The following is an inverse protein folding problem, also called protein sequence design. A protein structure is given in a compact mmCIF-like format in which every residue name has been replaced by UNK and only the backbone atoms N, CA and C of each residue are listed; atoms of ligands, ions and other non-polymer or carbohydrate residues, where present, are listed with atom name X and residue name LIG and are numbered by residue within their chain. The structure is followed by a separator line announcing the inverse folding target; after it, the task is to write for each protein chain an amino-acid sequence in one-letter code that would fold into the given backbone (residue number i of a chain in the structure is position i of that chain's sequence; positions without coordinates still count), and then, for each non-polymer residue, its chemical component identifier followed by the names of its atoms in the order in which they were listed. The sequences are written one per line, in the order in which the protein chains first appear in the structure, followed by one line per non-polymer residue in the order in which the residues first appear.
data_IF_005982395635
#
_entry.id   IF_005982395635
#
_cell.length_a   1.000
_cell.length_b   1.000
_cell.length_c   1.000
_cell.angle_alpha   90.00
_cell.angle_beta   90.00
_cell.angle_gamma   90.00
#
_symmetry.space_group_name_H-M   'P 1'
#
loop_
_entity.id
_entity.type
_entity.pdbx_description
1 polymer ?
#
# COMPACT_ATOMS: atom_id res chain seq x y z
N UNK A 1 63.32 2.66 -5.99
CA UNK A 1 63.88 2.14 -7.22
C UNK A 1 63.19 2.86 -8.33
N UNK A 2 63.85 3.59 -9.19
CA UNK A 2 63.40 3.99 -10.23
C UNK A 2 62.76 3.36 -11.18
N UNK A 3 61.87 3.85 -12.50
CA UNK A 3 61.90 5.03 -12.81
C UNK A 3 60.92 6.05 -13.37
N UNK A 4 61.15 7.14 -12.96
CA UNK A 4 60.41 8.69 -14.13
C UNK A 4 60.65 8.11 -15.40
N UNK A 5 59.33 8.48 -16.45
CA UNK A 5 59.81 9.11 -17.31
C UNK A 5 58.85 10.30 -17.59
N UNK A 6 59.72 11.20 -17.78
CA UNK A 6 59.10 12.73 -18.43
C UNK A 6 58.33 12.59 -19.65
N UNK A 7 57.81 13.79 -20.32
CA UNK A 7 58.02 14.83 -20.09
C UNK A 7 56.44 15.77 -21.57
N UNK A 8 56.10 16.38 -20.87
CA UNK A 8 55.37 17.73 -22.07
C UNK A 8 54.35 17.03 -22.45
N UNK A 9 53.19 18.56 -22.47
CA UNK A 9 52.84 19.65 -22.30
C UNK A 9 51.79 20.09 -22.05
N UNK A 10 52.25 21.70 -21.45
CA UNK A 10 50.94 22.33 -21.78
C UNK A 10 49.96 22.30 -20.55
N UNK A 11 50.26 22.82 -19.46
CA UNK A 11 49.64 24.13 -18.58
C UNK A 11 48.23 24.31 -18.65
N UNK A 12 47.35 23.48 -17.78
CA UNK A 12 46.20 24.14 -16.64
C UNK A 12 46.75 23.68 -15.61
N UNK A 13 47.39 24.35 -14.66
CA UNK A 13 47.13 24.65 -13.12
C UNK A 13 45.86 24.58 -12.31
N UNK A 14 45.40 23.32 -12.05
CA UNK A 14 43.93 23.25 -11.15
C UNK A 14 44.87 23.72 -10.05
N UNK A 15 43.98 24.58 -9.08
CA UNK A 15 44.07 24.99 -7.58
C UNK A 15 44.01 24.31 -6.98
N UNK A 16 45.15 23.80 -6.81
CA UNK A 16 44.67 22.49 -5.71
C UNK A 16 44.01 23.19 -4.13
N UNK A 17 42.76 23.04 -3.81
CA UNK A 17 42.27 23.39 -3.20
C UNK A 17 40.97 22.07 -3.08
N UNK A 18 41.34 20.84 -2.81
CA UNK A 18 40.05 19.74 -2.10
C UNK A 18 39.55 20.30 -1.28
N UNK A 19 37.93 21.35 -1.10
CA UNK A 19 37.65 21.90 0.07
C UNK A 19 36.51 20.64 0.54
N UNK A 20 37.05 20.39 1.28
CA UNK A 20 36.16 19.34 2.31
C UNK A 20 34.86 19.29 2.10
N UNK A 21 34.03 17.91 2.00
CA UNK A 21 32.80 17.49 1.72
C UNK A 21 31.31 18.14 2.21
N UNK A 22 31.47 19.93 2.30
CA UNK A 22 30.81 20.77 3.07
C UNK A 22 29.39 21.49 2.51
N UNK A 23 29.49 22.02 1.66
CA UNK A 23 29.16 23.46 0.26
C UNK A 23 28.75 23.64 -0.89
N UNK A 24 28.03 22.69 -1.86
CA UNK A 24 27.52 22.99 -2.68
C UNK A 24 26.49 21.95 -3.45
N UNK A 25 25.54 21.93 -2.62
CA UNK A 25 24.09 21.31 -3.14
C UNK A 25 23.24 22.31 -4.33
N UNK A 26 23.72 22.32 -5.40
CA UNK A 26 23.33 22.56 -6.56
C UNK A 26 22.32 21.03 -6.55
N UNK A 27 21.45 20.72 -6.26
CA UNK A 27 20.47 19.65 -6.22
C UNK A 27 20.95 18.71 -8.05
N UNK A 28 21.26 18.05 -8.00
CA UNK A 28 21.79 17.11 -9.09
C UNK A 28 20.74 17.07 -10.28
N UNK A 29 19.39 16.97 -9.33
CA UNK A 29 18.29 16.26 -9.67
C UNK A 29 17.49 17.74 -10.58
N UNK A 30 17.66 18.48 -10.25
CA UNK A 30 17.24 20.28 -10.08
C UNK A 30 17.57 20.42 -11.31
N UNK A 31 19.19 20.40 -11.74
CA UNK A 31 19.78 20.54 -12.82
C UNK A 31 20.13 19.47 -14.05
N UNK A 32 19.44 18.12 -13.97
CA UNK A 32 19.19 16.83 -14.58
C UNK A 32 17.65 17.36 -14.97
N UNK A 33 16.66 17.93 -14.23
CA UNK A 33 15.48 17.90 -14.84
C UNK A 33 15.30 19.11 -15.91
N UNK A 34 16.15 20.04 -15.97
CA UNK A 34 16.26 21.62 -16.99
C UNK A 34 17.16 20.91 -17.93
N UNK A 35 18.50 20.19 -18.20
CA UNK A 35 19.35 19.91 -18.64
C UNK A 35 18.57 18.70 -19.94
N UNK A 36 17.97 17.99 -19.11
CA UNK A 36 17.49 17.14 -20.06
C UNK A 36 16.70 17.26 -21.25
N UNK A 37 15.58 18.45 -21.27
CA UNK A 37 14.74 19.17 -22.46
C UNK A 37 15.87 19.37 -23.36
N UNK A 38 17.29 19.12 -23.53
CA UNK A 38 17.96 19.45 -25.04
C UNK A 38 19.19 18.35 -25.12
N UNK A 39 18.61 17.52 -25.72
CA UNK A 39 19.13 16.17 -25.95
C UNK A 39 20.67 16.39 -26.96
N UNK A 40 21.70 17.62 -27.23
CA UNK A 40 22.70 17.98 -26.55
C UNK A 40 23.33 18.58 -26.31
N UNK A 41 23.05 18.44 -24.95
CA UNK A 41 23.79 18.84 -23.89
C UNK A 41 24.87 18.27 -23.32
N UNK A 42 26.53 18.80 -23.55
CA UNK A 42 27.52 18.17 -23.32
C UNK A 42 27.75 17.07 -21.99
N UNK A 43 26.88 17.56 -21.10
CA UNK A 43 27.42 16.62 -19.79
C UNK A 43 26.44 15.45 -19.93
N UNK A 44 24.95 15.86 -20.31
CA UNK A 44 23.93 14.56 -20.91
C UNK A 44 24.57 14.05 -21.71
N UNK A 45 25.73 14.21 -22.97
CA UNK A 45 26.12 13.52 -23.74
C UNK A 45 27.44 12.32 -23.17
N UNK A 46 28.32 13.10 -21.76
CA UNK A 46 29.06 12.83 -21.52
C UNK A 46 28.82 11.93 -20.46
N UNK A 47 28.02 11.81 -19.44
CA UNK A 47 27.31 10.99 -18.83
C UNK A 47 26.55 9.22 -19.39
N UNK A 48 25.93 9.70 -20.21
CA UNK A 48 25.60 8.59 -21.69
C UNK A 48 26.57 7.81 -22.09
N UNK A 49 27.83 8.57 -22.70
CA UNK A 49 29.52 7.96 -23.13
C UNK A 49 29.66 7.34 -21.74
N UNK A 50 30.00 7.51 -20.78
CA UNK A 50 30.66 7.31 -20.03
C UNK A 50 30.21 5.60 -19.34
N UNK A 51 28.71 6.46 -19.49
CA UNK A 51 27.41 4.92 -19.05
C UNK A 51 27.79 3.99 -20.10
N UNK A 52 27.96 3.82 -21.06
CA UNK A 52 27.70 3.08 -22.23
C UNK A 52 29.23 2.10 -22.68
N UNK A 53 30.27 3.04 -22.75
CA UNK A 53 31.27 2.73 -22.63
C UNK A 53 32.48 1.51 -21.27
N UNK A 54 31.88 2.95 -19.99
CA UNK A 54 32.73 2.31 -18.87
C UNK A 54 32.36 2.14 -17.90
N UNK A 55 30.32 2.01 -17.96
CA UNK A 55 29.83 0.86 -17.00
C UNK A 55 29.19 -0.12 -17.36
N UNK A 56 28.63 -0.04 -18.64
CA UNK A 56 27.85 -0.95 -19.49
C UNK A 56 29.02 -2.01 -20.80
N UNK A 57 28.89 -3.28 -19.89
CA UNK A 57 29.39 -3.87 -21.39
C UNK A 57 28.86 -3.92 -22.76
N UNK A 58 28.42 -3.38 -23.26
CA UNK A 58 27.27 -4.03 -24.79
C UNK A 58 28.45 -5.09 -25.19
N UNK A 59 29.40 -5.24 -25.50
CA UNK A 59 29.78 -6.77 -26.06
C UNK A 59 29.42 -7.60 -25.13
N UNK A 60 29.69 -7.49 -24.62
CA UNK A 60 29.26 -9.14 -23.65
C UNK A 60 27.36 -9.02 -23.14
N UNK A 61 27.04 -8.14 -23.57
CA UNK A 61 25.13 -8.37 -23.23
C UNK A 61 25.10 -8.69 -25.20
N UNK A 62 25.63 -8.12 -25.97
CA UNK A 62 25.34 -9.21 -27.63
C UNK A 62 25.48 -10.28 -27.47
N UNK A 63 27.05 -11.06 -26.51
CA UNK A 63 27.06 -12.42 -26.89
C UNK A 63 26.51 -12.86 -26.10
N UNK A 64 25.74 -12.83 -24.77
CA UNK A 64 24.97 -13.23 -23.92
C UNK A 64 23.30 -13.71 -24.88
N UNK A 65 22.89 -12.43 -25.31
CA UNK A 65 21.61 -12.27 -26.02
C UNK A 65 22.01 -13.72 -27.17
N UNK A 66 23.11 -13.09 -28.12
CA UNK A 66 23.44 -14.01 -28.79
C UNK A 66 23.30 -15.66 -28.95
N UNK A 67 23.92 -16.01 -27.79
CA UNK A 67 23.89 -17.47 -26.81
C UNK A 67 23.01 -17.71 -26.23
N UNK A 68 21.77 -17.02 -26.15
CA UNK A 68 20.62 -17.33 -25.77
C UNK A 68 19.79 -17.76 -27.36
N UNK A 69 19.98 -16.91 -28.47
CA UNK A 69 19.17 -16.91 -29.40
C UNK A 69 19.74 -18.48 -30.12
N UNK A 70 20.94 -18.63 -30.38
CA UNK A 70 21.40 -19.83 -30.67
C UNK A 70 21.34 -20.61 -30.05
N UNK A 71 20.32 -20.66 -28.77
CA UNK A 71 20.21 -22.29 -27.91
C UNK A 71 21.42 -22.71 -27.19
N UNK A 72 23.03 -22.12 -27.20
CA UNK A 72 23.75 -22.07 -26.51
C UNK A 72 23.27 -21.99 -25.04
N UNK A 73 22.82 -21.03 -24.65
CA UNK A 73 22.67 -20.54 -23.28
C UNK A 73 20.76 -21.24 -23.00
N UNK A 74 20.57 -21.68 -22.47
CA UNK A 74 19.17 -22.64 -22.41
C UNK A 74 18.74 -22.18 -21.07
N UNK A 75 17.75 -21.89 -21.52
CA UNK A 75 16.77 -20.77 -20.08
C UNK A 75 15.76 -21.87 -19.44
N UNK A 76 15.60 -22.06 -18.15
CA UNK A 76 14.94 -22.93 -17.71
C UNK A 76 13.96 -22.64 -16.69
N UNK A 77 12.29 -22.47 -16.68
CA UNK A 77 11.54 -21.77 -16.15
C UNK A 77 10.83 -22.57 -15.25
N UNK A 78 11.22 -22.36 -14.04
CA UNK A 78 10.70 -23.19 -12.52
C UNK A 78 9.98 -22.42 -11.53
N UNK A 79 8.82 -22.71 -11.10
CA UNK A 79 7.93 -21.82 -10.68
C UNK A 79 8.11 -22.86 -9.13
N UNK A 80 8.30 -22.02 -7.52
CA UNK A 80 8.82 -22.38 -6.40
C UNK A 80 7.98 -21.94 -6.02
N UNK A 81 7.28 -22.55 -4.63
CA UNK A 81 6.51 -21.90 -3.25
C UNK A 81 7.54 -21.07 -2.77
N UNK A 82 8.68 -21.28 -2.66
CA UNK A 82 9.55 -20.40 -2.02
C UNK A 82 10.52 -20.15 -2.60
N UNK A 83 11.77 -18.93 -2.36
CA UNK A 83 12.38 -18.43 -3.05
C UNK A 83 14.15 -19.46 -3.01
N UNK A 84 14.42 -19.38 -3.82
CA UNK A 84 15.74 -20.66 -4.16
C UNK A 84 17.09 -19.25 -3.48
N UNK A 85 18.14 -20.39 -2.60
CA UNK A 85 18.97 -19.46 -2.29
C UNK A 85 20.00 -18.72 -2.86
N UNK A 86 19.80 -18.62 -4.19
CA UNK A 86 20.59 -18.32 -5.30
C UNK A 86 19.72 -16.76 -5.31
N UNK A 87 17.93 -16.57 -5.38
CA UNK A 87 17.18 -15.83 -5.66
C UNK A 87 17.08 -15.14 -3.88
N UNK A 88 17.25 -15.46 -3.45
CA UNK A 88 17.77 -15.03 -1.76
C UNK A 88 18.07 -13.44 -1.33
N UNK A 89 19.20 -13.84 -2.03
CA UNK A 89 20.36 -12.74 -2.24
C UNK A 89 20.16 -11.76 -2.90
N UNK A 90 19.41 -11.63 -3.87
CA UNK A 90 18.38 -10.84 -4.58
C UNK A 90 17.41 -10.35 -4.20
N UNK A 91 17.05 -10.86 -3.50
CA UNK A 91 15.60 -10.07 -2.54
C UNK A 91 16.11 -8.82 -2.16
N UNK A 92 17.28 -9.02 -0.93
CA UNK A 92 17.93 -8.37 -0.34
C UNK A 92 18.08 -7.26 -0.55
N UNK A 93 18.94 -7.77 -1.50
CA UNK A 93 19.58 -6.11 -2.75
C UNK A 93 18.60 -5.07 -3.14
N UNK A 94 17.67 -5.94 -4.08
CA UNK A 94 16.19 -4.74 -4.38
C UNK A 94 15.80 -3.91 -3.13
N UNK A 95 15.76 -5.13 -2.25
CA UNK A 95 15.05 -4.16 -1.06
C UNK A 95 15.97 -3.25 -0.28
N UNK A 96 17.09 -3.18 0.00
CA UNK A 96 17.96 -2.50 0.41
C UNK A 96 17.97 -1.11 -0.14
N UNK A 97 18.03 -1.24 -1.81
CA UNK A 97 18.19 -0.16 -2.84
C UNK A 97 16.85 0.44 -2.43
N UNK A 98 15.68 -0.50 -1.97
CA UNK A 98 14.63 0.38 -1.75
C UNK A 98 14.03 0.82 -0.39
N UNK A 99 14.80 0.46 0.65
CA UNK A 99 15.34 0.92 1.88
C UNK A 99 16.04 2.12 2.28
N UNK A 100 16.47 2.66 1.43
CA UNK A 100 17.68 3.79 0.94
C UNK A 100 17.47 4.65 0.34
N UNK A 101 16.26 4.37 -0.69
CA UNK A 101 15.72 5.20 -1.78
C UNK A 101 14.62 5.98 -0.85
N UNK A 102 15.22 7.11 -0.75
CA UNK A 102 15.02 8.49 0.35
C UNK A 102 13.49 9.33 -0.15
N UNK A 103 13.79 8.91 -1.76
CA UNK A 103 13.24 10.16 -2.70
C UNK A 103 11.92 9.18 -3.07
N UNK A 104 11.38 8.21 -2.96
CA UNK A 104 10.13 7.62 -3.18
C UNK A 104 8.73 7.89 -2.60
N UNK A 105 7.78 8.42 -2.75
CA UNK A 105 6.47 8.76 -1.90
C UNK A 105 6.23 7.75 -1.29
N UNK A 106 6.32 7.25 -0.06
CA UNK A 106 6.24 6.10 0.95
C UNK A 106 4.91 5.72 0.17
N UNK A 107 3.78 6.15 -0.55
CA UNK A 107 2.66 5.21 -0.69
C UNK A 107 2.76 4.89 -1.95
N UNK A 108 3.36 4.94 -2.95
CA UNK A 108 4.53 4.39 -4.22
C UNK A 108 4.79 3.17 -4.20
N UNK A 109 6.10 3.87 -2.36
CA UNK A 109 6.71 2.81 -1.56
C UNK A 109 6.23 1.39 -1.67
N UNK A 110 5.03 1.18 -0.73
CA UNK A 110 4.34 0.11 -0.38
C UNK A 110 3.81 -0.59 -1.90
N UNK A 111 3.86 0.04 -2.69
CA UNK A 111 2.98 -0.56 -3.66
C UNK A 111 3.98 -1.78 -4.65
N UNK A 112 5.19 -1.67 -4.51
CA UNK A 112 6.48 -2.57 -5.18
C UNK A 112 6.55 -3.58 -4.11
N UNK A 113 5.99 -3.89 -2.43
CA UNK A 113 6.77 -4.50 -1.53
C UNK A 113 4.95 -6.33 -1.58
N UNK A 114 3.91 -5.18 -2.94
CA UNK A 114 2.91 -5.94 -2.97
C UNK A 114 3.17 -7.61 -3.60
N UNK A 115 4.28 -7.26 -4.50
CA UNK A 115 4.68 -8.40 -5.37
C UNK A 115 5.49 -9.52 -4.54
N UNK A 116 5.90 -9.32 -3.53
CA UNK A 116 6.94 -10.49 -2.64
C UNK A 116 5.94 -11.04 -2.18
N UNK A 117 6.14 -12.16 -1.57
CA UNK A 117 5.27 -13.18 -1.07
C UNK A 117 4.97 -12.89 0.25
N UNK A 118 4.37 -13.26 1.32
CA UNK A 118 4.09 -13.50 2.84
C UNK A 118 5.14 -13.72 3.43
N UNK A 119 6.35 -14.59 3.13
CA UNK A 119 7.49 -15.20 3.92
C UNK A 119 8.46 -14.37 3.98
N UNK A 120 8.72 -13.39 2.46
CA UNK A 120 9.45 -12.48 2.42
C UNK A 120 9.32 -11.45 2.71
N UNK A 121 7.85 -10.81 2.50
CA UNK A 121 7.82 -9.45 3.84
C UNK A 121 7.67 -9.82 5.00
N UNK A 122 7.97 -11.17 5.51
CA UNK A 122 8.09 -11.08 6.99
C UNK A 122 9.54 -10.87 7.59
N UNK A 123 10.31 -11.27 6.57
CA UNK A 123 11.82 -11.42 6.58
C UNK A 123 12.61 -9.55 6.88
N UNK A 124 11.93 -8.98 5.28
CA UNK A 124 11.52 -7.83 5.03
C UNK A 124 11.22 -6.41 6.02
N UNK A 125 10.13 -6.92 6.35
CA UNK A 125 9.64 -5.60 7.30
C UNK A 125 9.30 -5.81 8.80
N UNK A 126 9.69 -6.61 8.95
CA UNK A 126 9.75 -7.32 10.48
C UNK A 126 8.16 -7.31 10.99
N UNK A 127 8.14 -7.90 12.37
CA UNK A 127 6.93 -8.71 12.74
C UNK A 127 5.99 -7.57 12.39
N UNK A 128 6.32 -5.24 12.62
CA UNK A 128 5.32 -5.06 12.64
C UNK A 128 4.94 -4.22 11.50
N UNK A 129 5.24 -4.45 10.31
CA UNK A 129 5.01 -3.78 9.07
C UNK A 129 3.70 -4.31 8.03
N UNK A 130 3.34 -4.83 8.51
CA UNK A 130 2.08 -5.33 7.88
C UNK A 130 0.84 -4.74 8.14
N UNK A 131 0.19 -3.81 9.05
CA UNK A 131 -0.72 -3.09 9.84
C UNK A 131 -1.30 -2.09 8.71
N UNK A 132 0.46 -1.57 8.03
CA UNK A 132 0.03 -0.50 7.20
C UNK A 132 0.17 -0.82 6.05
N UNK A 133 0.19 -1.91 6.07
CA UNK A 133 -0.46 -2.39 4.38
C UNK A 133 -1.59 -2.52 3.96
N UNK A 134 -2.39 -3.06 5.04
CA UNK A 134 -3.84 -3.36 4.63
C UNK A 134 -4.80 -2.40 5.01
N UNK A 135 -6.04 -2.34 4.29
CA UNK A 135 -6.91 -1.78 4.85
C UNK A 135 -7.69 -2.13 5.56
N UNK A 136 -8.68 -1.83 6.73
CA UNK A 136 -9.84 -1.93 7.68
C UNK A 136 -11.31 -2.59 6.32
N UNK A 137 -11.29 -1.97 5.57
CA UNK A 137 -12.37 -1.87 4.60
C UNK A 137 -12.40 -3.51 3.98
N UNK A 138 -11.14 -3.54 3.27
CA UNK A 138 -10.87 -4.50 2.53
C UNK A 138 -11.31 -5.61 3.46
N UNK A 139 -10.18 -5.92 4.59
CA UNK A 139 -10.37 -7.12 5.53
C UNK A 139 -11.67 -7.57 5.69
N UNK A 140 -12.62 -6.37 5.72
CA UNK A 140 -14.24 -6.53 6.42
C UNK A 140 -14.92 -7.08 5.35
N UNK A 141 -14.78 -6.53 4.30
CA UNK A 141 -15.42 -6.92 2.49
C UNK A 141 -14.83 -8.23 2.52
N UNK A 142 -13.97 -8.64 2.62
CA UNK A 142 -13.34 -10.12 2.68
C UNK A 142 -13.48 -11.25 3.64
N UNK A 143 -13.71 -10.96 4.70
CA UNK A 143 -14.14 -11.79 5.72
C UNK A 143 -15.85 -11.81 5.49
N UNK A 144 -16.42 -10.78 5.44
CA UNK A 144 -18.05 -10.73 4.86
C UNK A 144 -18.40 -11.86 3.88
N UNK A 145 -17.46 -12.00 2.74
CA UNK A 145 -17.41 -12.62 1.93
C UNK A 145 -17.40 -13.88 2.15
N UNK A 146 -16.18 -14.14 2.68
CA UNK A 146 -15.74 -15.54 2.98
C UNK A 146 -16.73 -16.10 4.03
N UNK A 147 -17.40 -15.67 5.25
CA UNK A 147 -18.36 -16.51 5.66
C UNK A 147 -20.10 -16.48 5.06
N UNK A 148 -19.63 -15.82 3.77
CA UNK A 148 -20.94 -16.01 3.20
C UNK A 148 -22.26 -15.58 2.98
N UNK A 149 -21.95 -14.27 4.03
CA UNK A 149 -23.13 -12.93 4.65
C UNK A 149 -23.41 -12.53 3.29
N UNK A 150 -22.97 -12.22 2.35
CA UNK A 150 -23.26 -11.01 1.17
C UNK A 150 -24.07 -12.43 0.22
N UNK A 151 -24.23 -13.84 0.52
CA UNK A 151 -24.85 -14.45 -0.73
C UNK A 151 -26.94 -14.26 0.03
N UNK A 152 -26.66 -14.55 1.17
CA UNK A 152 -27.91 -14.63 2.55
C UNK A 152 -28.09 -13.50 2.14
N UNK A 153 -27.53 -12.43 2.10
CA UNK A 153 -28.28 -10.92 2.37
C UNK A 153 -28.61 -10.23 0.76
N UNK A 154 -28.56 -11.37 0.02
CA UNK A 154 -29.27 -11.14 -1.43
C UNK A 154 -30.60 -11.26 -1.40
N UNK A 155 -30.53 -12.23 -0.83
CA UNK A 155 -32.16 -13.08 -0.70
C UNK A 155 -31.97 -14.13 0.03
N UNK A 156 -32.86 -13.95 1.32
CA UNK A 156 -33.19 -14.66 2.29
C UNK A 156 -33.87 -15.96 2.11
N UNK A 157 -33.44 -17.16 1.92
CA UNK A 157 -33.93 -18.43 1.66
C UNK A 157 -33.64 -19.51 2.34
N UNK A 158 -34.24 -20.22 2.75
CA UNK A 158 -34.12 -22.24 2.91
C UNK A 158 -32.33 -22.13 2.80
N UNK A 159 -32.59 -22.18 1.42
CA UNK A 159 -31.56 -23.40 0.78
C UNK A 159 -30.04 -22.38 1.01
N UNK A 160 -29.70 -21.38 0.90
CA UNK A 160 -28.47 -19.81 1.18
C UNK A 160 -28.05 -19.79 2.78
N UNK A 161 -29.33 -20.22 3.31
CA UNK A 161 -29.10 -20.06 5.12
C UNK A 161 -28.47 -21.34 5.84
N UNK A 162 -28.57 -22.38 4.78
CA UNK A 162 -28.22 -23.64 4.85
C UNK A 162 -27.06 -24.11 4.50
N UNK A 163 -27.00 -23.19 3.50
CA UNK A 163 -25.11 -22.95 2.75
C UNK A 163 -24.26 -22.38 3.56
N UNK A 164 -24.95 -21.14 4.00
CA UNK A 164 -24.44 -20.42 5.65
C UNK A 164 -24.06 -21.21 6.28
N UNK A 165 -24.91 -21.86 6.71
CA UNK A 165 -24.64 -23.06 8.42
C UNK A 165 -23.62 -23.65 7.83
N UNK A 166 -23.56 -24.94 6.70
CA UNK A 166 -22.75 -25.70 6.30
C UNK A 166 -21.55 -25.06 5.66
N UNK A 167 -21.21 -23.80 5.73
CA UNK A 167 -20.16 -23.03 5.44
C UNK A 167 -18.94 -22.75 6.68
N UNK A 168 -19.99 -21.98 7.35
CA UNK A 168 -19.13 -21.81 8.89
C UNK A 168 -19.46 -22.62 10.09
N UNK A 169 -20.19 -23.77 9.83
CA UNK A 169 -20.06 -24.89 11.05
C UNK A 169 -20.73 -24.28 12.17
N UNK A 170 -20.76 -23.15 12.59
CA UNK A 170 -21.12 -22.83 13.51
C UNK A 170 -21.81 -21.44 13.45
N UNK A 171 -22.42 -20.52 13.76
CA UNK A 171 -22.96 -19.40 13.99
C UNK A 171 -23.92 -18.99 15.45
N UNK A 172 -23.51 -17.82 15.95
CA UNK A 172 -24.10 -17.26 17.53
C UNK A 172 -25.00 -16.15 16.84
N UNK A 173 -25.77 -16.41 17.76
CA UNK A 173 -26.85 -15.02 17.85
C UNK A 173 -26.63 -13.79 17.22
N UNK A 174 -25.30 -13.60 18.46
CA UNK A 174 -24.61 -11.94 18.31
C UNK A 174 -24.28 -11.85 16.43
N UNK A 175 -23.55 -12.57 15.96
CA UNK A 175 -23.13 -13.19 15.08
C UNK A 175 -23.84 -12.56 14.20
N UNK A 176 -25.43 -12.82 13.58
CA UNK A 176 -26.74 -13.10 12.91
C UNK A 176 -26.93 -11.33 13.12
N UNK A 177 -26.84 -10.52 14.06
CA UNK A 177 -27.75 -9.35 14.45
C UNK A 177 -26.45 -8.67 13.70
N UNK A 178 -24.86 -8.84 14.48
CA UNK A 178 -24.11 -7.95 13.94
C UNK A 178 -24.09 -8.34 11.78
N UNK A 179 -24.11 -9.37 11.39
CA UNK A 179 -23.95 -9.70 9.79
C UNK A 179 -25.35 -8.54 9.20
N UNK A 180 -26.71 -9.14 9.99
CA UNK A 180 -27.67 -8.45 9.03
C UNK A 180 -28.62 -7.54 10.10
N UNK A 181 -28.41 -6.52 10.80
CA UNK A 181 -28.82 -4.98 11.60
C UNK A 181 -30.41 -5.17 11.08
N UNK A 182 -30.74 -5.32 10.09
CA UNK A 182 -32.30 -4.96 9.75
C UNK A 182 -33.04 -6.35 9.31
N UNK A 183 -32.36 -7.28 9.10
CA UNK A 183 -32.61 -8.52 8.53
C UNK A 183 -32.63 -9.81 9.50
N UNK A 184 -31.97 -9.71 10.70
CA UNK A 184 -31.17 -11.06 12.05
C UNK A 184 -32.80 -11.36 12.09
N UNK A 185 -34.00 -11.00 12.35
CA UNK A 185 -35.10 -11.60 12.36
C UNK A 185 -35.12 -13.09 11.26
N UNK A 186 -35.49 -12.36 10.37
CA UNK A 186 -35.81 -13.20 8.88
C UNK A 186 -35.28 -14.31 9.04
N UNK A 187 -33.60 -14.53 9.05
CA UNK A 187 -32.47 -15.30 9.25
C UNK A 187 -32.72 -16.00 10.74
N UNK A 188 -33.35 -15.44 11.32
CA UNK A 188 -33.56 -16.46 12.78
C UNK A 188 -34.42 -17.26 12.56
N UNK A 189 -35.87 -17.05 11.91
CA UNK A 189 -36.65 -17.45 11.59
C UNK A 189 -36.59 -18.53 10.59
N UNK A 190 -35.72 -18.86 9.18
CA UNK A 190 -35.05 -19.39 8.88
C UNK A 190 -34.24 -20.57 9.45
N UNK A 191 -33.43 -19.89 10.46
CA UNK A 191 -32.83 -21.29 10.90
C UNK A 191 -33.57 -21.91 11.80
N UNK A 192 -34.42 -21.17 13.05
CA UNK A 192 -35.17 -22.10 13.12
C UNK A 192 -36.11 -23.14 12.40
N UNK A 193 -36.68 -22.93 11.54
CA UNK A 193 -37.08 -23.65 10.27
C UNK A 193 -36.19 -25.12 10.19
N UNK A 194 -35.07 -24.79 9.99
CA UNK A 194 -33.98 -25.96 9.58
C UNK A 194 -33.72 -26.30 10.55
N UNK A 195 -33.66 -25.64 11.95
CA UNK A 195 -34.08 -26.71 12.98
C UNK A 195 -34.98 -27.96 13.23
N UNK A 196 -36.48 -27.67 13.14
CA UNK A 196 -37.74 -28.31 12.97
C UNK A 196 -37.07 -29.52 11.74
N UNK A 197 -36.61 -29.09 10.79
CA UNK A 197 -36.20 -29.88 9.63
C UNK A 197 -34.94 -30.65 9.53
N UNK A 198 -34.01 -30.40 11.14
CA UNK A 198 -32.86 -31.21 10.95
C UNK A 198 -32.31 -31.15 10.15
N UNK A 199 -32.04 -29.82 9.76
CA UNK A 199 -30.28 -29.78 8.82
C UNK A 199 -29.38 -28.60 9.88
N UNK A 200 -29.86 -28.28 10.70
CA UNK A 200 -28.95 -27.30 11.44
C UNK A 200 -29.91 -28.20 13.09
N UNK A 201 -29.04 -27.85 14.01
CA UNK A 201 -29.18 -27.69 15.68
C UNK A 201 -28.98 -26.73 16.45
N UNK A 202 -29.58 -26.31 17.49
CA UNK A 202 -29.21 -24.99 18.33
C UNK A 202 -29.21 -25.65 19.45
N UNK A 203 -27.81 -25.56 19.78
CA UNK A 203 -27.42 -25.77 21.02
C UNK A 203 -27.15 -24.43 22.05
N UNK A 204 -27.27 -25.02 23.22
CA UNK A 204 -27.46 -23.53 24.46
C UNK A 204 -26.54 -23.90 25.56
N UNK A 205 -25.19 -23.57 25.05
CA UNK A 205 -23.96 -23.73 26.60
C UNK A 205 -23.75 -22.31 27.42
N UNK A 206 -24.00 -22.67 28.76
CA UNK A 206 -23.76 -21.67 29.58
C UNK A 206 -21.67 -21.20 29.51
N UNK A 207 -21.44 -20.21 28.86
CA UNK A 207 -19.81 -20.00 29.23
C UNK A 207 -19.60 -18.90 30.11
N UNK A 208 -18.79 -19.08 30.20
CA UNK A 208 -18.06 -18.83 31.55
C UNK A 208 -17.38 -17.89 32.45
N UNK A 209 -17.70 -17.07 31.13
CA UNK A 209 -17.42 -15.80 30.73
C UNK A 209 -18.71 -15.04 30.51
N UNK A 210 -18.97 -13.79 32.09
CA UNK A 210 -20.33 -12.96 32.43
C UNK A 210 -21.49 -12.11 31.04
N UNK A 211 -21.16 -12.88 30.00
CA UNK A 211 -22.21 -13.06 28.74
C UNK A 211 -23.37 -13.55 28.46
N UNK A 212 -23.64 -14.10 29.56
CA UNK A 212 -24.68 -15.60 29.48
C UNK A 212 -24.43 -16.42 28.55
N UNK A 213 -26.06 -17.13 28.79
CA UNK A 213 -26.50 -18.47 27.61
C UNK A 213 -26.36 -17.82 26.71
N UNK A 214 -25.01 -18.73 25.99
CA UNK A 214 -24.86 -18.36 24.49
C UNK A 214 -25.61 -19.55 23.17
N UNK A 215 -25.95 -19.20 22.62
CA UNK A 215 -27.29 -19.61 21.36
C UNK A 215 -25.91 -20.37 20.00
N UNK A 216 -26.14 -21.17 19.93
CA UNK A 216 -25.42 -22.02 18.94
C UNK A 216 -26.26 -22.64 17.95
N UNK A 217 -26.42 -22.32 16.02
CA UNK A 217 -26.82 -22.58 15.50
C UNK A 217 -25.80 -23.37 14.94
N UNK A 218 -25.64 -24.65 14.67
CA UNK A 218 -24.53 -25.71 14.18
C UNK A 218 -25.23 -26.52 13.38
N UNK A 219 -24.34 -26.91 12.21
CA UNK A 219 -24.45 -27.91 11.11
C UNK A 219 -24.96 -29.32 11.71
N UNK A 220 -25.54 -29.98 11.02
CA UNK A 220 -26.10 -31.40 11.96
C UNK A 220 -24.76 -32.53 11.44
N UNK A 221 -24.06 -32.37 10.69
CA UNK A 221 -23.07 -33.14 10.67
C UNK A 221 -21.73 -32.93 11.36
N UNK A 222 -21.71 -31.79 11.72
CA UNK A 222 -20.84 -31.43 12.65
C UNK A 222 -21.57 -31.84 14.23
N UNK A 223 -22.30 -31.61 14.37
CA UNK A 223 -22.75 -31.79 16.22
C UNK A 223 -21.99 -32.33 17.04
N UNK A 224 -21.30 -33.31 16.66
CA UNK A 224 -20.74 -34.65 17.40
C UNK A 224 -19.21 -33.98 17.70
N UNK A 225 -18.60 -33.26 16.67
CA UNK A 225 -17.38 -32.59 16.93
C UNK A 225 -17.49 -31.49 18.02
N UNK A 226 -18.75 -30.33 17.71
CA UNK A 226 -18.95 -29.54 18.80
C UNK A 226 -19.01 -29.82 20.12
N UNK A 227 -20.04 -31.17 20.34
CA UNK A 227 -20.62 -31.62 21.64
C UNK A 227 -19.39 -31.72 22.67
N UNK A 228 -18.52 -32.43 21.69
CA UNK A 228 -17.01 -32.66 22.62
C UNK A 228 -16.02 -31.40 23.12
N UNK A 229 -16.22 -29.99 22.18
CA UNK A 229 -15.62 -28.88 22.97
C UNK A 229 -16.37 -27.92 23.12
N UNK A 230 -17.64 -27.87 23.33
CA UNK A 230 -18.32 -26.83 23.96
C UNK A 230 -18.46 -26.21 25.35
N UNK A 231 -18.43 -25.86 25.76
CA UNK A 231 -18.40 -25.38 27.85
C UNK A 231 -19.77 -26.51 27.94
N UNK A 232 -19.14 -27.21 29.09
CA UNK A 232 -19.55 -28.38 29.84
C UNK A 232 -19.59 -29.85 29.07
N UNK A 233 -19.17 -30.29 28.39
CA UNK A 233 -18.32 -31.54 27.53
C UNK A 233 -18.06 -32.23 28.49
N UNK A 234 -18.63 -33.61 28.40
CA UNK A 234 -17.26 -34.71 29.35
C UNK A 234 -16.39 -34.64 28.48
N UNK A 235 -15.40 -34.70 29.03
CA UNK A 235 -13.87 -34.50 28.56
C UNK A 235 -13.52 -36.37 28.82
N UNK A 236 -13.73 -36.78 27.65
CA UNK A 236 -13.35 -38.77 28.04
C UNK A 236 -12.71 -38.85 27.48
N UNK A 237 -11.95 -38.39 26.38
CA UNK A 237 -10.65 -38.26 25.59
C UNK A 237 -10.38 -36.82 24.53
N UNK A 238 -8.85 -36.81 25.68
CA UNK A 238 -7.89 -35.68 25.12
C UNK A 238 -7.58 -35.74 23.71
N UNK A 239 -7.46 -36.85 23.11
CA UNK A 239 -7.18 -37.25 22.05
C UNK A 239 -8.19 -36.29 20.87
N UNK A 240 -9.39 -37.45 21.06
CA UNK A 240 -10.28 -36.78 20.45
C UNK A 240 -10.88 -35.34 20.29
N UNK A 241 -11.00 -34.85 21.27
CA UNK A 241 -11.07 -33.53 21.79
C UNK A 241 -10.23 -32.36 20.97
N UNK A 242 -8.82 -32.64 20.94
CA UNK A 242 -7.55 -32.03 20.11
C UNK A 242 -8.29 -32.23 18.54
N UNK A 243 -8.35 -33.25 18.14
CA UNK A 243 -8.59 -33.64 16.78
C UNK A 243 -10.12 -33.11 16.23
N UNK A 244 -10.97 -32.82 17.48
CA UNK A 244 -12.28 -31.97 17.07
C UNK A 244 -12.05 -30.81 17.17
N UNK A 245 -11.48 -30.14 17.92
CA UNK A 245 -10.55 -28.88 18.14
C UNK A 245 -10.01 -28.26 16.70
N UNK A 246 -8.95 -28.73 16.30
CA UNK A 246 -8.41 -28.69 14.90
C UNK A 246 -9.63 -28.53 14.11
N UNK A 247 -10.09 -29.40 14.06
CA UNK A 247 -11.35 -29.29 12.68
C UNK A 247 -12.36 -28.40 12.48
N UNK A 248 -12.16 -27.56 13.99
CA UNK A 248 -13.53 -26.44 14.13
C UNK A 248 -12.86 -25.57 13.89
N UNK A 249 -11.20 -25.68 14.17
CA UNK A 249 -10.26 -24.39 13.82
C UNK A 249 -10.20 -24.27 12.37
N UNK A 250 -9.71 -25.36 11.90
CA UNK A 250 -9.94 -25.89 10.26
C UNK A 250 -10.82 -25.08 9.42
N UNK A 251 -12.14 -24.89 10.06
CA UNK A 251 -13.75 -24.57 9.38
C UNK A 251 -13.53 -22.80 9.65
N UNK A 252 -13.15 -22.72 10.55
CA UNK A 252 -13.20 -21.17 11.23
C UNK A 252 -12.40 -20.35 10.36
N UNK A 253 -11.08 -20.70 10.27
CA UNK A 253 -9.98 -19.58 9.75
C UNK A 253 -10.51 -19.76 7.99
N UNK A 254 -11.35 -20.66 7.35
CA UNK A 254 -11.50 -20.64 5.70
C UNK A 254 -12.53 -19.45 5.84
N UNK A 255 -13.33 -19.66 6.64
CA UNK A 255 -14.47 -18.39 7.61
C UNK A 255 -14.07 -17.27 7.05
N UNK A 256 -13.28 -16.51 8.07
CA UNK A 256 -13.06 -15.79 8.97
C UNK A 256 -11.97 -14.95 8.56
N UNK A 257 -11.90 -13.58 8.66
CA UNK A 257 -10.20 -12.68 8.57
C UNK A 257 -9.82 -12.85 9.36
N UNK A 258 -8.59 -12.05 9.88
CA UNK A 258 -7.66 -11.70 10.61
C UNK A 258 -8.67 -11.76 12.13
N UNK A 259 -7.59 -12.68 13.23
CA UNK A 259 -8.54 -13.02 14.24
C UNK A 259 -7.46 -13.49 15.31
N UNK A 260 -7.37 -13.39 16.32
CA UNK A 260 -6.61 -13.28 17.67
C UNK A 260 -6.51 -15.03 18.12
N UNK A 261 -5.88 -15.38 18.88
CA UNK A 261 -5.68 -16.55 19.76
C UNK A 261 -6.33 -16.55 20.75
N UNK A 262 -6.98 -14.96 21.56
CA UNK A 262 -7.84 -15.07 22.56
C UNK A 262 -9.03 -14.73 21.88
N UNK A 263 -9.60 -14.15 21.06
CA UNK A 263 -10.36 -14.47 20.68
C UNK A 263 -11.37 -15.44 20.20
N UNK A 264 -10.68 -16.52 19.30
CA UNK A 264 -10.97 -18.01 19.35
C UNK A 264 -11.26 -18.33 20.24
N UNK A 265 -10.69 -18.27 21.18
CA UNK A 265 -10.56 -19.31 22.75
C UNK A 265 -11.40 -18.77 23.41
N UNK A 266 -11.93 -17.33 23.44
CA UNK A 266 -12.92 -16.57 24.41
C UNK A 266 -14.18 -17.08 23.91
N UNK A 267 -14.19 -17.57 22.14
CA UNK A 267 -15.57 -17.57 21.61
C UNK A 267 -15.71 -19.26 21.85
N UNK A 268 -15.51 -19.91 21.87
CA UNK A 268 -15.74 -21.65 22.07
C UNK A 268 -15.18 -21.59 23.75
N UNK A 269 -14.71 -20.64 24.45
CA UNK A 269 -14.31 -21.06 26.31
C UNK A 269 -13.01 -22.23 26.22
N UNK A 270 -12.14 -21.99 25.32
CA UNK A 270 -11.27 -22.91 25.46
C UNK A 270 -10.16 -21.89 25.92
N UNK A 271 -9.10 -22.68 26.42
CA UNK A 271 -7.67 -22.06 27.11
C UNK A 271 -6.86 -21.74 25.98
N UNK A 272 -6.34 -20.26 26.04
CA UNK A 272 -5.43 -19.62 25.13
C UNK A 272 -4.11 -20.33 24.50
N UNK A 273 -3.68 -20.93 25.44
CA UNK A 273 -2.96 -22.02 25.13
C UNK A 273 -2.40 -23.15 24.11
N UNK A 274 -3.85 -24.09 24.13
CA UNK A 274 -3.73 -25.09 24.03
C UNK A 274 -4.51 -24.55 22.35
N UNK A 275 -4.84 -23.49 21.78
CA UNK A 275 -5.62 -22.41 20.91
C UNK A 275 -4.54 -22.39 20.26
N UNK A 276 -3.19 -21.88 20.70
CA UNK A 276 -2.20 -21.07 20.09
C UNK A 276 -1.39 -22.65 19.51
N UNK A 277 -1.69 -23.60 20.32
CA UNK A 277 -0.62 -24.59 20.07
C UNK A 277 -0.81 -25.29 18.93
N UNK A 278 -2.85 -25.36 18.71
CA UNK A 278 -3.32 -25.92 17.53
C UNK A 278 -3.03 -24.60 16.10
N UNK A 279 -3.20 -23.93 16.37
CA UNK A 279 -2.68 -22.63 15.20
C UNK A 279 -1.36 -22.68 15.05
N UNK A 280 -0.09 -22.88 15.51
CA UNK A 280 1.08 -23.37 15.53
C UNK A 280 1.24 -24.18 14.62
N UNK A 281 0.75 -25.54 14.70
CA UNK A 281 0.47 -26.46 14.10
C UNK A 281 0.07 -26.75 12.66
N UNK A 282 -0.98 -25.43 12.64
CA UNK A 282 -1.39 -25.16 11.65
C UNK A 282 -0.94 -24.37 10.40
N UNK A 283 -0.25 -23.39 11.27
CA UNK A 283 1.02 -22.57 10.27
C UNK A 283 2.12 -23.53 10.07
N UNK A 284 2.85 -24.45 10.48
CA UNK A 284 3.73 -25.18 10.39
C UNK A 284 2.87 -26.46 9.14
N UNK A 285 1.70 -26.58 8.86
CA UNK A 285 1.59 -26.97 7.73
C UNK A 285 1.37 -26.52 6.87
N UNK A 286 1.16 -24.59 6.80
CA UNK A 286 0.97 -24.05 5.90
C UNK A 286 -0.98 -23.48 5.42
N UNK A 287 -1.96 -23.81 6.16
CA UNK A 287 -3.04 -23.48 6.32
C UNK A 287 -3.22 -22.33 6.73
N UNK A 288 -2.41 -21.56 7.62
CA UNK A 288 -2.63 -20.04 8.36
C UNK A 288 -1.43 -19.77 8.52
N UNK A 289 -1.64 -18.66 8.57
CA UNK A 289 -0.37 -17.39 8.00
C UNK A 289 -0.50 -16.31 10.05
N UNK A 290 0.41 -16.84 10.70
CA UNK A 290 0.70 -15.46 11.91
C UNK A 290 1.55 -14.52 11.56
N UNK A 291 1.03 -12.84 12.24
CA UNK A 291 1.58 -11.90 12.04
C UNK A 291 0.32 -10.84 12.63
N UNK A 292 1.16 -9.22 11.81
CA UNK A 292 0.11 -7.99 12.54
C UNK A 292 -0.36 -8.03 11.28
N UNK A 293 -1.74 -8.11 11.15
CA UNK A 293 -2.83 -8.09 9.82
C UNK A 293 -3.89 -6.69 10.33
N UNK A 294 -4.66 -6.86 11.29
CA UNK A 294 -5.61 -5.97 11.75
C UNK A 294 -5.17 -4.24 11.78
N UNK A 295 -5.42 -3.23 11.37
CA UNK A 295 -4.98 -1.82 11.21
C UNK A 295 -5.30 -1.49 12.70
N UNK A 296 -4.53 -0.88 13.17
CA UNK A 296 -4.38 -0.68 14.45
C UNK A 296 -4.84 -1.67 15.80
N UNK A 297 -4.82 -3.46 15.07
CA UNK A 297 -4.73 -3.85 16.03
C UNK A 297 -3.57 -4.25 17.32
N UNK A 298 -3.99 -4.74 18.49
CA UNK A 298 -2.65 -5.33 19.06
C UNK A 298 -2.16 -6.88 19.26
N UNK A 299 -1.11 -7.23 19.10
CA UNK A 299 -0.95 -8.52 19.22
C UNK A 299 -0.55 -9.51 18.11
N UNK A 300 -0.34 -10.96 18.16
CA UNK A 300 -0.05 -11.26 17.30
C UNK A 300 -1.48 -12.15 16.63
N UNK A 301 -1.69 -11.87 15.22
CA UNK A 301 -2.94 -12.46 14.93
C UNK A 301 -2.57 -13.61 13.65
N UNK A 302 -4.11 -14.31 13.37
CA UNK A 302 -3.85 -15.76 12.55
C UNK A 302 -4.88 -15.35 11.18
N UNK A 303 -4.85 -15.57 10.25
CA UNK A 303 -5.40 -15.88 9.18
C UNK A 303 -5.17 -16.68 8.06
N UNK A 304 -5.87 -17.05 7.84
CA UNK A 304 -6.05 -18.62 6.24
C UNK A 304 -4.98 -17.88 5.25
N UNK A 305 -4.22 -18.96 4.83
CA UNK A 305 -3.52 -18.17 3.63
C UNK A 305 -3.49 -17.97 2.54
N UNK A 306 -5.56 -18.46 2.44
CA UNK A 306 -5.75 -17.92 0.85
C UNK A 306 -6.63 -16.85 1.18
N UNK A 307 -7.50 -16.16 2.18
CA UNK A 307 -8.15 -15.00 2.49
C UNK A 307 -7.35 -14.43 2.55
N UNK A 308 -5.41 -14.54 3.41
CA UNK A 308 -4.31 -13.79 3.20
C UNK A 308 -4.32 -12.64 1.92
N UNK A 309 -4.13 -13.67 1.04
CA UNK A 309 -3.69 -13.56 -0.44
C UNK A 309 -4.80 -13.12 -1.13
N UNK A 310 -5.92 -13.10 -1.23
CA UNK A 310 -7.43 -12.63 -1.53
C UNK A 310 -7.48 -11.28 -0.82
N UNK A 311 -7.14 -10.74 0.61
CA UNK A 311 -7.23 -9.24 1.15
C UNK A 311 -5.61 -8.77 0.73
N UNK A 312 -4.53 -9.50 0.41
CA UNK A 312 -3.51 -8.91 -0.17
C UNK A 312 -3.46 -8.20 -1.65
N UNK A 313 -4.41 -8.96 -2.63
CA UNK A 313 -5.01 -8.94 -4.15
C UNK A 313 -5.51 -7.63 -4.23
N UNK A 314 -7.13 -8.26 -3.13
CA UNK A 314 -8.07 -6.68 -3.57
C UNK A 314 -7.06 -5.05 -2.66
N UNK A 315 -6.09 -5.05 -1.54
CA UNK A 315 -5.67 -4.25 -1.38
C UNK A 315 -4.85 -3.58 -2.57
N UNK A 316 -4.09 -4.68 -3.27
CA UNK A 316 -3.41 -4.00 -4.36
C UNK A 316 -4.27 -3.64 -5.08
N UNK A 317 -5.00 -4.23 -5.39
CA UNK A 317 -6.10 -3.52 -6.96
C UNK A 317 -6.43 -2.44 -6.54
N UNK A 318 -6.73 -2.18 -4.98
CA UNK A 318 -7.58 -1.02 -4.54
C UNK A 318 -6.39 0.05 -4.96
N UNK A 319 -5.12 0.01 -4.23
CA UNK A 319 -4.12 0.77 -4.44
C UNK A 319 -3.65 1.04 -5.77
N UNK A 320 -4.19 0.68 -6.59
CA UNK A 320 -3.53 1.16 -8.41
C UNK A 320 -4.63 1.47 -8.53
N UNK A 321 -5.67 1.42 -7.83
CA UNK A 321 -6.98 2.12 -8.90
C UNK A 321 -7.00 3.68 -8.07
N UNK A 322 -6.62 4.17 -6.92
CA UNK A 322 -6.23 5.40 -6.14
C UNK A 322 -4.63 5.84 -6.93
N UNK A 323 -3.72 4.83 -7.68
CA UNK A 323 -2.84 5.81 -8.31
C UNK A 323 -2.90 5.15 -9.83
N UNK A 324 -4.06 4.78 -10.27
CA UNK A 324 -4.16 5.00 -11.60
C UNK A 324 -4.61 6.58 -11.54
N UNK A 325 -3.35 7.49 -12.17
CA UNK A 325 -3.92 8.99 -12.57
C UNK A 325 -5.30 8.60 -13.13
N UNK A 326 -5.99 9.83 -12.83
CA UNK A 326 -7.62 10.14 -13.51
C UNK A 326 -7.11 9.91 -14.90
N UNK A 327 -6.25 9.28 -15.61
CA UNK A 327 -6.37 9.31 -17.06
C UNK A 327 -7.18 8.98 -17.82
N UNK A 328 -8.27 8.94 -17.28
CA UNK A 328 -9.66 9.23 -17.65
C UNK A 328 -10.60 10.75 -17.33
N UNK A 329 -9.46 12.11 -17.35
CA UNK A 329 -10.46 12.90 -17.52
C UNK A 329 -11.30 13.05 -17.32
N UNK A 330 -12.39 12.72 -16.48
CA UNK A 330 -13.29 13.05 -16.33
C UNK A 330 -13.54 14.59 -16.67
N UNK A 331 -14.27 14.55 -18.07
CA UNK A 331 -14.64 15.69 -19.13
C UNK A 331 -13.95 17.18 -18.23
N UNK A 332 -13.32 17.68 -19.82
CA UNK A 332 -12.62 18.40 -19.66
C UNK A 332 -12.33 20.10 -18.77
N UNK A 333 -13.86 20.12 -18.38
CA UNK A 333 -13.90 21.38 -17.24
C UNK A 333 -13.74 20.51 -15.81
N UNK A 334 -13.15 19.36 -15.30
CA UNK A 334 -12.85 19.12 -14.33
C UNK A 334 -11.34 19.74 -14.41
N UNK A 335 -10.84 19.11 -15.59
CA UNK A 335 -9.34 19.84 -15.94
C UNK A 335 -9.20 21.07 -15.77
N UNK A 336 -10.06 21.74 -16.49
CA UNK A 336 -9.80 23.53 -16.55
C UNK A 336 -10.47 23.97 -14.89
N UNK A 337 -11.56 23.92 -14.21
CA UNK A 337 -11.81 24.30 -12.96
C UNK A 337 -10.35 23.45 -11.82
N UNK A 338 -9.53 22.79 -11.61
CA UNK A 338 -8.70 22.47 -11.26
C UNK A 338 -7.44 23.44 -11.21
N UNK A 339 -6.90 23.58 -12.87
CA UNK A 339 -6.06 24.20 -13.59
C UNK A 339 -6.62 25.67 -13.29
N UNK A 340 -7.55 26.11 -12.73
CA UNK A 340 -8.18 27.91 -12.91
C UNK A 340 -7.92 27.99 -11.30
N UNK A 341 -8.10 26.56 -10.57
CA UNK A 341 -7.94 26.84 -8.96
C UNK A 341 -6.50 26.65 -8.51
N UNK A 342 -5.95 25.88 -9.26
CA UNK A 342 -4.27 25.39 -8.60
C UNK A 342 -3.63 26.94 -9.29
N UNK A 343 -3.92 27.76 -10.40
CA UNK A 343 -3.00 29.02 -10.87
C UNK A 343 -4.28 30.35 -9.81
N UNK A 344 -4.56 29.86 -9.04
CA UNK A 344 -5.24 31.27 -8.07
C UNK A 344 -6.38 31.75 -9.53
N UNK A 345 -6.89 31.59 -10.48
CA UNK A 345 -7.52 32.50 -10.95
C UNK A 345 -8.89 32.84 -10.88
N UNK A 346 -9.37 31.29 -9.96
CA UNK A 346 -10.73 31.67 -9.35
C UNK A 346 -11.15 32.81 -8.25
N UNK A 347 -10.11 33.87 -7.56
CA UNK A 347 -10.04 34.96 -6.59
C UNK A 347 -9.86 34.66 -5.55
N UNK A 348 -9.54 33.45 -5.09
CA UNK A 348 -9.67 32.91 -3.67
C UNK A 348 -8.53 34.01 -2.84
N UNK A 349 -7.49 34.19 -3.44
CA UNK A 349 -6.60 34.74 -2.78
C UNK A 349 -6.71 36.57 -2.41
N UNK A 350 -6.14 37.02 -1.28
CA UNK A 350 -6.63 38.00 -1.20
C UNK A 350 -5.38 38.69 -0.50
N UNK A 351 -4.61 39.99 0.13
CA UNK A 351 -4.06 40.97 0.55
C UNK A 351 -2.26 40.44 0.17
N UNK A 352 -1.54 40.70 0.91
CA UNK A 352 -0.27 40.62 0.61
C UNK A 352 0.26 39.10 0.26
N UNK A 353 -0.27 38.35 1.10
CA UNK A 353 -0.20 36.72 1.21
C UNK A 353 -0.53 35.96 0.13
N UNK A 354 -1.39 36.76 -0.75
CA UNK A 354 -1.81 36.10 -1.26
C UNK A 354 -1.26 36.36 -2.51
N UNK A 355 -0.54 37.88 -2.83
CA UNK A 355 0.06 38.49 -3.79
C UNK A 355 1.44 38.00 -3.90
N UNK A 356 1.99 37.67 -2.48
CA UNK A 356 3.27 36.84 -2.45
C UNK A 356 3.00 35.21 -3.01
N UNK A 357 2.03 34.07 -2.68
CA UNK A 357 1.92 33.27 -3.07
C UNK A 357 1.43 32.78 -4.55
N UNK A 358 1.30 33.88 -5.43
CA UNK A 358 0.67 34.53 -6.67
C UNK A 358 1.96 34.51 -7.58
N UNK A 359 3.07 35.31 -6.81
CA UNK A 359 4.33 35.64 -7.15
C UNK A 359 5.36 34.20 -7.38
N UNK A 360 5.17 33.96 -5.57
CA UNK A 360 5.98 32.50 -6.36
C UNK A 360 5.28 31.39 -6.92
N UNK A 361 4.28 31.23 -7.53
CA UNK A 361 3.76 30.80 -8.56
C UNK A 361 3.81 31.03 -9.88
N UNK A 362 4.43 32.26 -10.34
CA UNK A 362 4.61 33.01 -11.28
C UNK A 362 6.60 32.92 -11.57
N UNK A 363 7.05 33.15 -10.15
CA UNK A 363 8.70 32.86 -10.74
C UNK A 363 8.86 31.78 -11.31
N UNK A 364 10.21 32.32 -12.50
CA UNK A 364 10.94 32.13 -13.37
C UNK A 364 10.55 31.81 -14.51
N UNK A 365 9.26 33.39 -14.73
CA UNK A 365 8.56 32.88 -16.33
C UNK A 365 8.44 34.27 -16.76
N UNK A 366 9.21 34.41 -17.69
CA UNK A 366 8.81 35.99 -18.44
C UNK A 366 7.59 36.19 -19.06
N UNK A 367 6.87 37.60 -18.43
CA UNK A 367 5.52 37.68 -19.37
C UNK A 367 5.80 39.85 -19.51
N UNK A 368 4.94 39.91 -20.37
CA UNK A 368 5.19 41.38 -20.76
C UNK A 368 4.82 42.28 -19.48
N UNK A 369 5.43 43.17 -20.01
CA UNK A 369 5.84 44.23 -18.40
C UNK A 369 4.22 44.67 -17.98
N UNK A 370 3.15 44.92 -18.85
CA UNK A 370 2.08 45.38 -18.79
C UNK A 370 1.25 44.54 -18.32
N UNK A 371 1.81 43.10 -18.71
CA UNK A 371 0.55 42.09 -18.24
C UNK A 371 0.85 41.58 -16.63
N UNK A 372 1.44 42.16 -16.36
CA UNK A 372 1.62 41.89 -14.54
C UNK A 372 0.25 42.81 -14.23
N UNK A 373 0.11 44.03 -13.71
CA UNK A 373 -0.56 44.57 -13.34
C UNK A 373 -1.95 44.81 -14.33
N UNK A 374 -1.97 44.74 -15.27
CA UNK A 374 -3.35 44.81 -15.95
C UNK A 374 -4.05 43.55 -16.26
N UNK A 375 -3.06 42.79 -16.17
CA UNK A 375 -3.95 41.00 -16.36
C UNK A 375 -3.65 39.68 -15.41
N UNK A 376 -2.21 39.47 -14.81
CA UNK A 376 -2.14 38.48 -14.42
C UNK A 376 -1.94 38.77 -12.81
N UNK A 377 -1.96 39.43 -11.94
CA UNK A 377 -1.99 39.55 -10.59
C UNK A 377 -3.73 39.97 -10.41
N UNK A 378 -4.30 41.16 -10.65
CA UNK A 378 -5.61 40.96 -10.92
C UNK A 378 -6.64 40.36 -11.14
N UNK A 379 -6.35 39.06 -12.24
CA UNK A 379 -6.93 37.73 -12.21
C UNK A 379 -6.60 36.89 -11.18
N UNK A 380 -5.96 37.13 -10.38
CA UNK A 380 -5.28 35.98 -8.87
C UNK A 380 -5.69 36.62 -7.69
N UNK A 381 -5.47 37.99 -7.61
CA UNK A 381 -5.77 38.38 -6.18
C UNK A 381 -6.55 39.48 -5.97
N UNK A 382 -7.50 39.37 -5.40
CA UNK A 382 -8.96 39.74 -5.31
C UNK A 382 -8.70 41.73 -5.32
N UNK A 383 -8.90 42.47 -5.57
CA UNK A 383 -8.90 43.66 -5.26
C UNK A 383 -7.39 44.44 -5.16
N UNK A 384 -6.53 43.75 -5.68
CA UNK A 384 -5.01 44.40 -6.44
C UNK A 384 -4.93 45.77 -6.61
N UNK A 385 -4.04 46.12 -5.64
CA UNK A 385 -3.57 47.41 -5.82
C UNK A 385 -2.11 47.86 -5.86
N UNK A 386 -1.64 48.24 -6.85
CA UNK A 386 0.01 48.41 -6.93
C UNK A 386 0.81 48.34 -5.77
N UNK A 387 0.48 49.56 -4.35
CA UNK A 387 1.14 49.62 -3.77
C UNK A 387 1.28 48.10 -2.71
N UNK A 388 0.68 47.46 -2.93
CA UNK A 388 0.80 45.55 -2.62
C UNK A 388 2.01 45.29 -2.76
N UNK A 389 2.18 45.75 -4.01
CA UNK A 389 3.77 44.61 -5.05
C UNK A 389 4.58 45.75 -4.63
N UNK A 390 4.75 47.01 -4.30
CA UNK A 390 5.99 47.90 -4.11
C UNK A 390 6.29 47.30 -2.41
N UNK A 391 5.47 47.23 -1.72
CA UNK A 391 5.23 46.58 -0.16
C UNK A 391 6.23 45.43 -0.11
N UNK A 392 6.05 44.19 -1.15
CA UNK A 392 6.72 42.82 -1.74
C UNK A 392 8.19 43.46 -1.96
N UNK A 393 8.02 44.21 -2.91
CA UNK A 393 9.21 44.78 -3.49
C UNK A 393 10.38 45.08 -2.10
N UNK A 394 9.35 46.18 -1.71
CA UNK A 394 10.28 46.83 0.00
C UNK A 394 10.57 45.60 0.69
N UNK A 395 10.22 44.69 1.07
CA UNK A 395 10.54 43.63 1.75
C UNK A 395 11.57 42.94 1.52
N UNK A 396 12.29 43.09 0.55
CA UNK A 396 13.31 42.15 -0.16
C UNK A 396 13.07 40.58 -0.82
N UNK A 397 11.42 40.41 -0.50
CA UNK A 397 11.20 38.80 -0.99
C UNK A 397 11.34 38.45 -1.98
N UNK A 398 11.24 39.20 -3.25
CA UNK A 398 11.19 39.22 -3.94
C UNK A 398 12.00 40.05 -4.71
N UNK A 399 12.50 40.19 -6.13
CA UNK A 399 13.40 40.65 -7.27
C UNK A 399 13.11 40.17 -8.55
N UNK A 400 13.04 41.36 -9.34
CA UNK A 400 12.75 41.55 -11.24
C UNK A 400 14.17 41.59 -11.90
N UNK A 401 13.63 41.21 -13.01
CA UNK A 401 14.72 41.03 -14.19
C UNK A 401 13.86 41.67 -15.23
N UNK A 402 14.56 42.67 -15.77
CA UNK A 402 13.82 43.02 -17.25
C UNK A 402 14.95 42.54 -18.38
N UNK A 403 13.99 42.20 -19.38
CA UNK A 403 14.60 42.08 -20.78
C UNK A 403 13.86 42.70 -22.28
N UNK A 404 14.10 43.27 -23.28
CA UNK A 404 13.75 43.10 -24.45
C UNK A 404 14.11 44.64 -25.02
N UNK A 405 13.37 45.00 -26.05
CA UNK A 405 13.79 46.38 -26.37
C UNK A 405 12.69 47.20 -26.21
N UNK A 406 12.87 48.64 -26.68
CA UNK A 406 11.50 49.64 -26.18
C UNK A 406 10.30 49.50 -26.79
N UNK A 407 9.76 49.69 -25.47
CA UNK A 407 7.78 49.41 -26.01
C UNK A 407 7.66 47.46 -26.03
N UNK A 408 8.91 46.87 -25.94
CA UNK A 408 8.49 45.57 -25.52
C UNK A 408 9.23 44.81 -24.63
N UNK A 409 8.99 45.34 -23.12
CA UNK A 409 9.98 44.68 -22.10
C UNK A 409 9.06 43.69 -21.52
N UNK A 410 9.87 42.24 -21.02
CA UNK A 410 9.33 41.26 -20.24
C UNK A 410 9.75 41.60 -18.97
N UNK A 411 8.94 41.37 -17.88
CA UNK A 411 9.64 41.46 -16.77
C UNK A 411 10.00 39.82 -16.24
N UNK A 412 10.52 39.20 -15.41
CA UNK A 412 10.63 37.98 -14.63
C UNK A 412 10.87 38.54 -13.52
N UNK A 413 10.06 37.64 -12.28
CA UNK A 413 10.02 38.21 -11.04
C UNK A 413 10.31 36.43 -10.55
N UNK A 414 11.78 36.97 -9.33
CA UNK A 414 12.18 35.99 -9.18
C UNK A 414 12.13 35.65 -7.36
N UNK A 415 12.25 34.76 -6.48
CA UNK A 415 11.77 34.63 -5.11
C UNK A 415 13.22 34.62 -4.51
N UNK A 416 13.39 36.00 -3.82
CA UNK A 416 14.97 35.70 -2.70
C UNK A 416 15.01 34.54 -1.73
N UNK A 417 13.97 33.43 -1.71
CA UNK A 417 14.30 32.44 -0.73
C UNK A 417 13.74 31.47 -1.53
#
# INVERSE_FOLDING_TARGET
MCPAIASDASGWVWPQACTACGYRGLRPDNLLQTVAKYQDFPLVWETYHEIFQNYLDMEALREVLRQIGTGEIQIYRKQRQAPSPFAHGHLFNFVANFMYDTDTPKVEGGKRLFGLGTETLKTIVGKGGFRNLFRAEVITTVARKARGIDLVAKTIDEERVRFWVERCGDITDSEIDAAFPQQGGAVREVLVALCAKGSAVLVKAETSNDEGRKQWFIDRDELDFYMKVLPGAEITDLQVCTAARERIIQRFVRTHGPFTARELAARYGWTVGETEEILAALAAAGVVEAGEFIPGGEGEEWCDTEILREIHRRSLARARQEVKTRTRWREPWEYAAFLARWQGVTGERRDTEGLAETLSQLTGRWFPAADWEQHLLPARVKGYKPLLLDRLFASGQFQWRVRGEAGKYQLLIESTY
#
